data_IF_701318749536
#
_entry.id   IF_701318749536
#
_cell.length_a   1.000
_cell.length_b   1.000
_cell.length_c   1.000
_cell.angle_alpha   90.00
_cell.angle_beta   90.00
_cell.angle_gamma   90.00
#
_symmetry.space_group_name_H-M   'P 1'
#
loop_
_entity.id
_entity.type
_entity.pdbx_description
1 polymer ?
#
# COMPACT_ATOMS: atom_id res chain seq x y z
N UNK A 1 -19.17 15.56 -18.83
CA UNK A 1 -18.95 14.53 -18.22
C UNK A 1 -19.50 14.42 -16.63
N UNK A 2 -20.53 13.97 -15.69
CA UNK A 2 -20.51 14.33 -14.35
C UNK A 2 -19.77 13.21 -13.50
N UNK A 3 -18.88 13.68 -12.76
CA UNK A 3 -18.18 13.08 -12.27
C UNK A 3 -17.99 13.11 -10.78
N UNK A 4 -18.37 12.55 -9.51
CA UNK A 4 -18.50 12.37 -8.21
C UNK A 4 -17.29 11.89 -7.81
N UNK A 5 -16.31 13.12 -6.65
CA UNK A 5 -14.80 13.02 -6.34
C UNK A 5 -14.88 13.40 -4.96
N UNK A 6 -13.96 12.70 -4.02
CA UNK A 6 -14.00 13.09 -2.73
C UNK A 6 -12.10 13.79 -2.67
N UNK A 7 -12.09 15.22 -2.32
CA UNK A 7 -11.12 16.39 -2.61
C UNK A 7 -10.57 16.58 -1.13
N UNK A 8 -9.70 16.38 -1.05
CA UNK A 8 -8.88 16.97 0.33
C UNK A 8 -8.35 18.63 -0.10
N UNK A 9 -8.90 19.51 0.85
CA UNK A 9 -9.50 20.86 0.67
C UNK A 9 -8.26 21.35 1.30
N UNK A 10 -7.97 20.76 2.45
CA UNK A 10 -7.04 21.52 3.43
C UNK A 10 -5.82 20.00 4.11
N UNK A 11 -4.57 20.65 4.96
CA UNK A 11 -4.38 19.87 5.89
C UNK A 11 -5.37 19.36 7.05
N UNK A 12 -5.27 18.23 7.91
CA UNK A 12 -5.79 17.93 9.34
C UNK A 12 -6.30 16.36 9.26
N UNK A 13 -7.72 16.62 9.94
CA UNK A 13 -8.36 15.70 10.57
C UNK A 13 -9.14 14.69 9.50
N UNK A 14 -10.10 13.98 9.29
CA UNK A 14 -10.79 13.24 8.12
C UNK A 14 -12.09 14.28 7.60
N UNK A 15 -12.41 14.98 8.43
CA UNK A 15 -13.12 16.07 8.28
C UNK A 15 -12.78 17.14 6.82
N UNK A 16 -11.55 17.34 6.77
CA UNK A 16 -10.86 17.89 5.65
C UNK A 16 -11.02 16.96 3.86
N UNK A 17 -11.73 15.62 3.94
CA UNK A 17 -12.26 15.06 2.95
C UNK A 17 -13.33 15.55 2.49
N UNK A 18 -13.24 16.19 1.16
CA UNK A 18 -15.20 16.89 1.00
C UNK A 18 -15.77 16.23 -0.51
N UNK A 19 -16.80 15.97 -0.52
CA UNK A 19 -17.52 15.35 -1.60
C UNK A 19 -17.88 16.58 -2.74
N UNK A 20 -17.42 16.39 -3.87
CA UNK A 20 -17.47 17.31 -5.04
C UNK A 20 -18.40 17.15 -6.33
N UNK A 21 -18.74 17.61 -7.00
CA UNK A 21 -18.74 17.27 -8.08
C UNK A 21 -18.70 17.98 -8.99
N UNK A 22 -17.76 17.61 -10.06
CA UNK A 22 -17.69 18.55 -10.97
C UNK A 22 -17.64 17.84 -12.76
N UNK A 23 -17.15 18.22 -13.83
CA UNK A 23 -16.79 17.56 -15.02
C UNK A 23 -15.74 17.48 -15.10
N UNK A 24 -15.97 15.50 -15.88
CA UNK A 24 -14.33 15.37 -16.46
C UNK A 24 -14.67 15.11 -18.07
N UNK A 25 -13.04 15.62 -18.20
CA UNK A 25 -13.04 16.04 -19.89
C UNK A 25 -13.29 14.89 -20.35
N UNK A 26 -13.20 15.19 -21.67
CA UNK A 26 -12.98 13.83 -22.50
C UNK A 26 -10.88 13.75 -22.61
N UNK A 27 -10.94 12.05 -23.01
CA UNK A 27 -9.61 11.65 -23.18
C UNK A 27 -9.00 12.59 -24.60
N UNK A 28 -7.49 13.03 -23.56
CA UNK A 28 -6.42 13.42 -24.83
C UNK A 28 -5.50 12.39 -25.87
N UNK A 29 -5.04 12.35 -26.81
CA UNK A 29 -4.12 11.71 -27.53
C UNK A 29 -3.72 10.63 -25.86
N UNK A 30 -3.41 9.43 -26.59
CA UNK A 30 -2.80 8.80 -25.76
C UNK A 30 -3.22 8.60 -24.16
N UNK A 31 -5.02 9.02 -23.77
CA UNK A 31 -5.47 8.65 -22.05
C UNK A 31 -6.74 7.73 -22.63
N UNK A 32 -6.77 7.36 -21.49
CA UNK A 32 -8.30 6.57 -21.17
C UNK A 32 -8.69 6.96 -20.12
N UNK A 33 -10.17 7.63 -20.26
CA UNK A 33 -10.94 7.85 -19.41
C UNK A 33 -11.47 6.51 -18.65
N UNK A 34 -10.94 6.24 -17.29
CA UNK A 34 -11.35 4.82 -16.66
C UNK A 34 -12.63 5.51 -15.37
N UNK A 35 -14.02 4.86 -15.95
CA UNK A 35 -14.70 4.41 -14.81
C UNK A 35 -14.28 3.56 -13.55
N UNK A 36 -13.97 4.05 -12.75
CA UNK A 36 -13.32 3.47 -11.09
C UNK A 36 -14.42 2.47 -10.87
N UNK A 37 -14.44 1.50 -10.61
CA UNK A 37 -15.25 0.23 -9.77
C UNK A 37 -14.33 0.32 -8.33
N UNK A 38 -13.16 -0.13 -7.89
CA UNK A 38 -13.11 -0.01 -6.71
C UNK A 38 -11.38 0.92 -6.78
N UNK A 39 -11.29 1.84 -5.56
CA UNK A 39 -10.35 2.32 -4.80
C UNK A 39 -9.53 2.03 -3.74
N UNK A 40 -8.25 1.73 -3.83
CA UNK A 40 -7.71 1.19 -2.14
C UNK A 40 -7.38 2.30 -1.24
N UNK A 41 -8.05 2.25 0.10
CA UNK A 41 -7.74 3.40 1.25
C UNK A 41 -5.88 2.82 1.42
N UNK A 42 -5.24 3.87 1.39
CA UNK A 42 -3.58 3.68 1.83
C UNK A 42 -3.15 4.36 3.07
N UNK A 43 -2.81 3.72 4.53
CA UNK A 43 -1.99 4.59 4.86
C UNK A 43 -1.47 6.22 4.21
N UNK A 44 -0.46 6.01 2.88
CA UNK A 44 -0.14 7.15 2.62
C UNK A 44 -0.93 8.29 1.89
N UNK A 45 -2.38 7.61 2.11
CA UNK A 45 -3.60 9.08 1.66
C UNK A 45 -3.86 9.38 3.32
N UNK A 46 -3.23 9.22 4.06
CA UNK A 46 -3.36 9.32 5.56
C UNK A 46 -2.50 10.62 5.70
N UNK A 47 -1.07 9.78 5.49
CA UNK A 47 0.37 11.02 5.38
C UNK A 47 -0.28 12.14 4.46
N UNK A 48 -0.44 11.99 3.52
CA UNK A 48 -0.99 13.25 2.52
C UNK A 48 -1.64 14.05 2.98
N UNK A 49 -2.98 13.89 3.87
CA UNK A 49 -4.04 14.45 4.55
C UNK A 49 -3.17 15.34 5.55
N UNK A 50 -2.03 14.87 5.96
CA UNK A 50 -1.67 15.09 7.04
C UNK A 50 -0.08 16.12 6.74
N UNK A 51 0.00 16.10 5.61
CA UNK A 51 1.18 16.94 5.17
C UNK A 51 2.35 16.28 5.44
N UNK A 52 2.67 14.90 5.65
CA UNK A 52 3.81 14.16 5.47
C UNK A 52 4.43 13.78 4.66
N UNK A 53 3.52 13.33 3.09
CA UNK A 53 3.72 12.93 2.37
C UNK A 53 4.38 13.80 1.06
N UNK A 54 5.02 13.65 0.10
CA UNK A 54 5.85 14.64 -0.29
C UNK A 54 5.76 13.85 -1.58
N UNK A 55 5.97 15.39 -2.76
CA UNK A 55 5.54 14.76 -3.96
C UNK A 55 3.85 14.65 -4.77
N UNK A 56 3.04 15.04 -4.24
CA UNK A 56 1.48 15.88 -3.87
C UNK A 56 1.27 17.03 -4.99
N UNK A 57 0.32 17.29 -5.47
CA UNK A 57 0.07 18.51 -5.93
C UNK A 57 -0.79 19.54 -4.78
N UNK A 58 -0.47 20.64 -5.07
CA UNK A 58 -0.73 21.39 -4.39
C UNK A 58 -2.30 21.52 -4.22
N UNK A 59 -2.96 21.55 -2.68
CA UNK A 59 -4.31 21.71 -2.42
C UNK A 59 -5.14 22.61 -3.31
N UNK A 60 -6.82 21.79 -3.79
CA UNK A 60 -7.30 20.95 -3.14
C UNK A 60 -6.56 20.03 -4.25
N UNK A 61 -7.33 19.09 -3.79
CA UNK A 61 -6.90 17.59 -4.80
C UNK A 61 -7.45 16.53 -4.25
N UNK A 62 -7.66 15.25 -5.07
CA UNK A 62 -8.75 14.02 -4.41
C UNK A 62 -7.33 12.95 -4.43
N UNK A 63 -7.13 12.52 -3.33
CA UNK A 63 -6.73 11.29 -2.84
C UNK A 63 -6.82 10.28 -3.87
N UNK A 64 -6.72 8.76 -3.16
CA UNK A 64 -6.66 7.74 -3.68
C UNK A 64 -5.34 7.16 -4.23
N UNK A 65 -5.00 5.97 -4.14
CA UNK A 65 -3.49 5.61 -4.80
C UNK A 65 -3.38 4.35 -5.44
N UNK A 66 -4.46 3.67 -5.66
CA UNK A 66 -4.68 2.60 -6.43
C UNK A 66 -6.10 2.31 -7.00
N UNK A 67 -6.43 2.03 -8.11
CA UNK A 67 -7.40 1.97 -8.66
C UNK A 67 -8.04 0.35 -9.71
N UNK A 68 -8.75 0.14 -9.44
CA UNK A 68 -9.49 -1.01 -10.67
C UNK A 68 -10.78 -0.47 -11.12
N UNK A 69 -11.08 -0.20 -12.53
CA UNK A 69 -11.82 0.45 -12.78
C UNK A 69 -12.45 -0.28 -14.80
N UNK A 70 -13.40 0.39 -15.78
CA UNK A 70 -13.63 0.24 -16.94
C UNK A 70 -13.54 1.26 -17.59
N UNK A 71 -12.46 0.77 -18.65
CA UNK A 71 -12.33 1.57 -19.52
C UNK A 71 -13.53 2.16 -20.62
N UNK A 72 -13.84 3.49 -20.46
CA UNK A 72 -14.89 4.01 -20.25
C UNK A 72 -14.49 4.84 -21.63
N UNK A 73 -13.84 5.38 -22.23
CA UNK A 73 -13.62 6.07 -23.78
C UNK A 73 -11.99 6.61 -23.82
N UNK A 74 -11.62 5.93 -25.25
CA UNK A 74 -10.22 6.06 -25.29
C UNK A 74 -9.89 7.45 -26.19
N UNK A 75 -8.78 8.30 -26.12
CA UNK A 75 -8.40 9.34 -26.97
C UNK A 75 -7.71 8.54 -28.06
N UNK A 76 -7.47 9.79 -29.38
CA UNK A 76 -6.50 9.22 -30.12
C UNK A 76 -5.34 8.29 -29.70
N UNK A 77 -4.92 7.42 -30.92
CA UNK A 77 -3.29 6.89 -30.82
C UNK A 77 -3.24 5.86 -29.40
N UNK A 78 -4.56 5.39 -28.26
CA UNK A 78 -4.95 4.75 -27.41
C UNK A 78 -4.72 3.42 -28.08
N UNK A 79 -4.00 2.34 -28.21
CA UNK A 79 -3.91 1.45 -28.93
C UNK A 79 -3.71 -0.19 -28.33
N UNK A 80 -3.61 0.09 -26.89
CA UNK A 80 -3.42 -1.19 -25.74
C UNK A 80 -4.73 -1.57 -24.77
N UNK A 81 -5.72 -0.58 -24.54
CA UNK A 81 -6.86 -0.53 -24.18
C UNK A 81 -8.03 -0.32 -25.21
N UNK A 82 -8.91 -0.56 -24.67
CA UNK A 82 -10.14 -0.29 -25.62
C UNK A 82 -11.74 -0.06 -24.68
N UNK A 83 -12.29 0.51 -24.65
CA UNK A 83 -13.63 0.00 -23.82
C UNK A 83 -14.23 -0.76 -23.75
N UNK A 84 -14.67 -1.02 -22.01
CA UNK A 84 -14.88 -2.81 -21.96
C UNK A 84 -13.83 -3.16 -21.09
N UNK A 85 -12.69 -2.59 -21.32
CA UNK A 85 -11.44 -3.40 -21.08
C UNK A 85 -11.47 -2.93 -19.20
N UNK A 86 -11.34 -4.39 -18.68
CA UNK A 86 -10.81 -3.88 -17.00
C UNK A 86 -9.51 -3.42 -16.87
N UNK A 87 -9.17 -2.40 -16.16
CA UNK A 87 -7.54 -2.06 -15.92
C UNK A 87 -7.83 -1.78 -14.07
N UNK A 88 -6.33 -1.89 -14.24
CA UNK A 88 -5.93 -1.43 -12.91
C UNK A 88 -4.81 -0.50 -12.70
N UNK A 89 -4.74 0.87 -11.82
CA UNK A 89 -3.39 1.47 -12.16
C UNK A 89 -2.75 2.07 -10.68
N UNK A 90 -1.73 2.36 -10.27
CA UNK A 90 -1.26 2.84 -9.63
C UNK A 90 -0.83 4.42 -9.44
N UNK A 91 -2.26 5.86 -8.88
CA UNK A 91 -2.45 6.77 -9.30
C UNK A 91 -1.55 7.89 -8.71
N UNK A 92 -1.03 7.45 -6.96
CA UNK A 92 -0.40 8.11 -6.27
C UNK A 92 -1.97 9.30 -5.75
N UNK A 93 -2.66 10.09 -6.62
CA UNK A 93 -3.45 10.97 -6.54
C UNK A 93 -4.78 10.51 -7.41
N UNK A 94 -6.01 11.00 -6.94
CA UNK A 94 -7.11 10.89 -8.03
C UNK A 94 -7.70 9.57 -8.10
N UNK A 95 -7.78 8.64 -7.40
CA UNK A 95 -8.17 7.62 -7.47
C UNK A 95 -9.69 7.74 -6.37
N UNK A 96 -10.13 8.38 -5.70
CA UNK A 96 -11.17 8.54 -5.16
C UNK A 96 -12.28 9.78 -5.68
N UNK A 97 -12.44 9.27 -6.82
CA UNK A 97 -13.10 9.63 -7.74
C UNK A 97 -14.02 8.28 -8.92
N UNK A 98 -15.36 9.29 -9.26
CA UNK A 98 -16.04 8.36 -10.04
C UNK A 98 -15.36 8.00 -11.46
N UNK A 99 -14.60 9.18 -12.11
CA UNK A 99 -13.70 8.41 -13.51
C UNK A 99 -12.60 9.32 -13.39
N UNK A 100 -11.66 8.92 -13.93
CA UNK A 100 -9.99 9.56 -13.25
C UNK A 100 -9.91 9.20 -15.09
N UNK A 101 -8.72 10.03 -15.48
CA UNK A 101 -7.90 10.53 -16.60
C UNK A 101 -6.00 9.83 -16.94
N UNK A 102 -6.09 8.40 -17.71
CA UNK A 102 -4.94 8.15 -17.09
C UNK A 102 -4.31 8.11 -18.56
N UNK A 103 -2.95 8.23 -18.69
CA UNK A 103 -1.72 7.79 -19.86
C UNK A 103 -2.03 6.03 -20.21
N UNK A 104 -2.35 5.81 -21.47
CA UNK A 104 -2.90 4.00 -21.25
C UNK A 104 -1.77 3.40 -20.61
N UNK A 105 -0.67 3.46 -20.78
CA UNK A 105 0.73 2.86 -20.44
C UNK A 105 1.08 3.09 -19.29
N UNK A 106 0.29 3.78 -17.86
CA UNK A 106 -0.13 3.64 -16.85
C UNK A 106 -1.20 2.35 -16.06
N UNK A 107 -1.83 1.67 -17.11
CA UNK A 107 -2.99 0.76 -16.82
C UNK A 107 -2.10 -0.94 -17.18
N UNK A 108 -2.57 -1.45 -16.26
CA UNK A 108 -2.32 -2.96 -16.11
C UNK A 108 -3.78 -3.99 -16.41
N UNK A 109 -3.91 -4.43 -17.33
CA UNK A 109 -5.12 -5.38 -17.96
C UNK A 109 -5.49 -6.49 -16.65
N UNK A 110 -6.45 -6.32 -16.66
CA UNK A 110 -7.39 -7.41 -15.10
C UNK A 110 -8.18 -8.43 -16.24
N UNK A 111 -7.77 -9.25 -15.39
CA UNK A 111 -8.37 -10.43 -16.08
C UNK A 111 -10.31 -10.47 -15.93
N UNK A 112 -10.84 -10.93 -16.66
CA UNK A 112 -12.01 -11.29 -16.04
C UNK A 112 -12.53 -11.90 -15.03
N UNK A 113 -13.89 -11.30 -14.60
CA UNK A 113 -14.24 -12.52 -13.59
C UNK A 113 -13.57 -12.19 -11.83
N UNK A 114 -12.11 -11.22 -11.59
CA UNK A 114 -11.74 -11.18 -10.39
C UNK A 114 -12.63 -10.01 -10.23
N UNK A 115 -13.02 -10.07 -8.28
CA UNK A 115 -13.35 -9.19 -7.55
C UNK A 115 -12.91 -8.12 -8.04
N UNK A 116 -13.00 -6.82 -8.19
CA UNK A 116 -12.46 -5.14 -8.38
C UNK A 116 -12.04 -4.73 -6.68
N UNK A 117 -12.31 -4.94 -5.26
CA UNK A 117 -11.94 -4.80 -4.05
C UNK A 117 -10.98 -5.85 -4.37
N UNK A 118 -10.39 -7.00 -4.49
CA UNK A 118 -9.47 -7.71 -3.93
C UNK A 118 -8.32 -7.47 -5.31
N UNK A 119 -8.71 -7.56 -6.27
CA UNK A 119 -8.07 -6.83 -7.41
C UNK A 119 -7.35 -5.34 -7.11
N UNK A 120 -8.09 -4.30 -6.42
CA UNK A 120 -7.34 -3.26 -6.28
C UNK A 120 -6.17 -3.40 -4.99
N UNK A 121 -6.50 -4.22 -4.01
CA UNK A 121 -5.68 -5.01 -3.01
C UNK A 121 -4.28 -5.71 -3.56
N UNK A 122 -4.68 -5.76 -4.42
CA UNK A 122 -2.75 -6.31 -5.35
C UNK A 122 -2.18 -4.97 -5.62
N UNK A 123 -2.24 -3.67 -6.36
CA UNK A 123 -2.32 -2.97 -6.20
C UNK A 123 -0.94 -2.33 -5.85
N UNK A 124 -1.34 -2.08 -4.59
CA UNK A 124 -0.43 -1.30 -3.91
C UNK A 124 0.22 -2.17 -3.11
N UNK A 125 -0.42 -2.94 -1.94
CA UNK A 125 -0.09 -3.87 -0.63
C UNK A 125 0.22 -4.96 -1.23
N UNK A 126 -0.24 -5.78 -2.10
CA UNK A 126 0.43 -6.79 -2.66
C UNK A 126 1.90 -6.81 -3.38
N UNK A 127 1.56 -5.64 -4.17
CA UNK A 127 3.00 -5.31 -5.04
C UNK A 127 4.01 -4.81 -4.05
N UNK A 128 3.26 -4.19 -2.96
CA UNK A 128 4.65 -3.92 -2.17
C UNK A 128 5.61 -4.95 -1.35
N UNK A 129 4.04 -5.48 -1.07
CA UNK A 129 4.80 -7.24 -0.15
C UNK A 129 5.49 -8.03 -0.96
N UNK A 130 5.43 -8.21 -2.62
CA UNK A 130 5.82 -9.23 -3.14
C UNK A 130 7.45 -8.17 -3.37
N UNK A 131 7.60 -7.46 -3.79
CA UNK A 131 8.67 -6.54 -4.26
C UNK A 131 9.58 -6.22 -2.37
N UNK A 132 9.23 -5.98 -1.53
CA UNK A 132 9.73 -6.38 -0.01
C UNK A 132 10.42 -7.69 0.15
N UNK A 133 9.71 -8.82 -0.42
CA UNK A 133 10.31 -9.91 -0.39
C UNK A 133 10.91 -10.47 -1.08
N UNK A 134 11.16 -10.70 -2.97
CA UNK A 134 11.96 -10.78 -4.28
C UNK A 134 12.72 -9.73 -4.73
N UNK A 135 11.94 -8.11 -4.33
CA UNK A 135 13.31 -7.83 -5.45
C UNK A 135 14.32 -6.39 -3.89
N UNK A 136 13.20 -6.25 -2.98
CA UNK A 136 14.75 -5.56 -2.13
C UNK A 136 15.27 -6.19 -1.15
N UNK A 137 14.46 -7.02 0.10
CA UNK A 137 15.80 -8.05 0.56
C UNK A 137 15.90 -9.50 -0.34
N UNK A 138 15.41 -10.08 -1.17
CA UNK A 138 15.77 -10.78 -1.85
C UNK A 138 15.70 -11.94 -1.28
N UNK A 139 14.76 -12.23 -0.55
CA UNK A 139 14.77 -13.18 0.62
C UNK A 139 14.61 -14.65 -0.15
N UNK A 140 15.11 -15.74 0.41
CA UNK A 140 15.25 -17.11 -0.07
C UNK A 140 14.54 -18.37 0.72
N UNK A 141 13.48 -19.23 0.65
CA UNK A 141 13.35 -20.10 1.20
C UNK A 141 13.91 -20.38 2.08
N UNK A 142 13.27 -20.53 3.86
CA UNK A 142 14.08 -21.10 4.84
C UNK A 142 14.55 -20.00 5.56
N UNK A 143 14.79 -18.80 4.90
CA UNK A 143 15.18 -17.14 5.65
C UNK A 143 13.78 -16.84 6.66
N UNK A 144 14.20 -16.03 7.46
CA UNK A 144 12.95 -15.30 8.49
C UNK A 144 13.19 -13.96 8.26
N UNK A 145 11.64 -13.61 8.37
CA UNK A 145 11.44 -12.34 8.42
C UNK A 145 10.39 -11.72 9.42
N UNK A 146 11.00 -10.69 10.16
CA UNK A 146 9.67 -9.59 10.93
C UNK A 146 8.88 -8.61 10.17
N UNK A 147 7.46 -9.16 10.58
CA UNK A 147 6.84 -8.60 9.48
C UNK A 147 6.04 -6.89 10.60
N UNK A 148 6.49 -5.97 11.11
CA UNK A 148 5.52 -5.46 11.75
C UNK A 148 4.39 -4.50 11.06
N UNK A 149 3.39 -4.05 12.14
CA UNK A 149 1.76 -4.50 11.27
C UNK A 149 1.00 -5.38 10.41
N UNK A 150 0.97 -6.77 10.87
CA UNK A 150 1.33 -7.89 9.68
C UNK A 150 -0.35 -8.32 9.84
N UNK A 151 -1.29 -7.77 10.63
CA UNK A 151 -2.53 -7.40 10.33
C UNK A 151 -2.97 -6.36 9.84
N UNK A 152 -2.34 -5.47 8.88
CA UNK A 152 -2.39 -4.75 8.03
C UNK A 152 -2.66 -4.72 6.70
N UNK A 153 -2.90 -4.27 5.95
CA UNK A 153 -2.86 -4.43 4.70
C UNK A 153 -1.70 -5.56 3.48
N UNK A 154 -0.97 -4.40 3.70
CA UNK A 154 0.20 -5.06 3.53
C UNK A 154 1.31 -6.19 4.34
N UNK A 155 0.76 -6.11 5.56
CA UNK A 155 0.95 -7.19 6.65
C UNK A 155 0.65 -8.54 5.89
N UNK A 156 -0.60 -8.46 6.03
CA UNK A 156 -1.67 -9.48 5.40
C UNK A 156 -1.21 -10.41 4.30
N UNK A 157 -0.66 -9.33 3.09
CA UNK A 157 -0.17 -9.57 1.80
C UNK A 157 1.40 -10.27 1.55
N UNK A 158 2.22 -9.56 2.70
CA UNK A 158 3.31 -10.14 2.92
C UNK A 158 3.87 -11.87 3.75
N UNK A 159 2.33 -11.77 4.55
CA UNK A 159 2.20 -13.54 5.18
C UNK A 159 1.80 -14.20 4.24
N UNK A 160 0.56 -14.26 3.28
CA UNK A 160 0.28 -14.91 2.34
C UNK A 160 1.70 -15.40 1.39
N UNK A 161 2.32 -14.07 0.46
CA UNK A 161 3.61 -14.09 -0.41
C UNK A 161 4.29 -14.99 0.13
N UNK A 162 4.93 -14.74 1.57
CA UNK A 162 5.96 -15.50 2.37
C UNK A 162 5.82 -16.82 2.47
N UNK A 163 4.87 -17.20 3.00
CA UNK A 163 4.03 -18.29 3.26
C UNK A 163 4.56 -18.92 1.65
N UNK A 164 3.99 -19.06 0.85
CA UNK A 164 3.79 -19.22 -0.59
C UNK A 164 5.80 -19.41 -1.10
N UNK A 165 6.52 -18.34 -0.59
CA UNK A 165 8.11 -18.20 -0.52
C UNK A 165 8.83 -19.52 0.01
N UNK A 166 7.76 -19.91 1.10
CA UNK A 166 8.99 -20.79 2.57
C UNK A 166 9.45 -20.30 3.22
N UNK A 167 9.32 -19.27 3.68
CA UNK A 167 9.97 -18.04 4.70
C UNK A 167 9.34 -18.21 6.12
N UNK A 168 9.97 -18.29 7.15
CA UNK A 168 9.71 -18.02 8.47
C UNK A 168 9.56 -16.75 8.81
N UNK A 169 8.13 -16.58 9.09
CA UNK A 169 7.47 -15.23 9.62
C UNK A 169 7.28 -15.11 11.04
N UNK A 170 7.73 -13.68 11.17
CA UNK A 170 7.08 -13.08 12.66
C UNK A 170 6.55 -12.15 12.25
N UNK A 171 5.31 -12.01 12.39
CA UNK A 171 3.77 -10.74 12.89
C UNK A 171 3.55 -10.26 13.75
N UNK A 172 4.42 -8.97 14.13
CA UNK A 172 3.46 -8.27 14.83
C UNK A 172 2.03 -7.52 14.84
N UNK A 173 1.22 -7.79 15.74
CA UNK A 173 -0.35 -7.28 16.11
C UNK A 173 -0.59 -7.33 17.52
N UNK A 174 -1.99 -6.57 17.83
CA UNK A 174 -2.06 -6.95 18.90
C UNK A 174 -2.84 -7.92 19.01
N UNK A 175 -3.26 -8.49 20.09
CA UNK A 175 -3.45 -9.64 20.62
C UNK A 175 -5.04 -10.14 19.89
N UNK A 176 -5.98 -9.53 19.67
CA UNK A 176 -7.12 -9.70 19.11
C UNK A 176 -7.22 -10.05 17.14
N UNK A 177 -6.14 -9.94 17.20
CA UNK A 177 -5.76 -10.09 15.22
C UNK A 177 -4.66 -11.34 15.28
N UNK A 178 -4.14 -12.04 16.44
CA UNK A 178 -3.01 -12.82 16.20
C UNK A 178 -3.70 -14.20 15.14
N UNK A 179 -4.75 -14.58 15.32
CA UNK A 179 -5.23 -15.87 14.96
C UNK A 179 -5.44 -15.23 13.57
N UNK A 180 -5.28 -14.22 12.60
CA UNK A 180 -5.73 -14.13 11.66
C UNK A 180 -3.74 -14.05 10.89
N UNK A 181 -3.13 -13.90 11.65
CA UNK A 181 -1.02 -14.00 11.67
C UNK A 181 -1.04 -15.48 11.50
N UNK A 182 -1.55 -16.34 12.46
CA UNK A 182 -1.28 -17.58 12.50
C UNK A 182 -1.98 -18.26 11.44
N UNK A 183 -3.09 -18.12 10.73
CA UNK A 183 -3.94 -18.63 9.57
C UNK A 183 -3.44 -17.92 8.21
N UNK A 184 -2.46 -17.14 8.20
CA UNK A 184 -1.58 -16.50 6.92
C UNK A 184 -0.39 -17.16 7.06
N UNK A 185 0.19 -18.34 8.60
CA UNK A 185 1.10 -19.09 8.04
C UNK A 185 2.23 -17.74 9.31
N UNK A 186 1.79 -16.78 10.03
CA UNK A 186 2.80 -16.05 10.69
C UNK A 186 3.50 -16.69 11.86
N UNK A 187 3.76 -16.37 12.74
CA UNK A 187 4.40 -16.55 14.52
C UNK A 187 3.90 -15.00 15.03
N UNK A 188 2.76 -14.60 14.94
CA UNK A 188 2.14 -13.50 16.02
C UNK A 188 2.96 -13.11 17.42
N UNK A 189 3.37 -11.69 17.39
CA UNK A 189 3.81 -11.27 18.56
C UNK A 189 3.30 -10.32 18.99
N UNK A 190 2.64 -9.70 20.20
CA UNK A 190 1.87 -9.04 20.92
C UNK A 190 2.79 -7.86 20.87
N UNK A 191 3.37 -6.63 20.04
CA UNK A 191 3.38 -5.79 20.33
C UNK A 191 3.65 -4.69 21.42
N UNK A 192 2.34 -5.17 22.22
CA UNK A 192 1.97 -4.37 23.28
C UNK A 192 3.19 -4.91 24.54
N UNK A 193 2.70 -6.38 24.85
CA UNK A 193 3.38 -7.14 26.07
C UNK A 193 4.50 -8.34 25.49
N UNK A 194 4.93 -8.22 24.33
CA UNK A 194 5.99 -9.23 24.49
C UNK A 194 7.18 -8.01 23.39
N UNK A 195 8.43 -8.68 24.10
CA UNK A 195 9.62 -8.12 23.54
C UNK A 195 10.01 -8.66 21.84
N UNK A 196 9.12 -7.71 20.61
CA UNK A 196 9.61 -8.40 19.46
C UNK A 196 11.32 -8.62 19.13
N UNK A 197 11.96 -7.76 19.80
CA UNK A 197 13.60 -7.37 19.42
C UNK A 197 14.09 -9.17 19.72
N UNK A 198 13.55 -9.61 20.95
CA UNK A 198 13.79 -11.02 21.67
C UNK A 198 13.30 -12.26 21.03
N UNK A 199 11.57 -12.19 20.63
CA UNK A 199 10.90 -12.53 20.33
C UNK A 199 11.68 -13.15 18.46
N UNK A 200 12.05 -12.11 17.81
CA UNK A 200 12.17 -11.99 16.58
C UNK A 200 14.10 -12.40 16.22
N UNK A 201 14.58 -12.28 17.19
CA UNK A 201 16.07 -12.16 17.43
C UNK A 201 16.93 -13.14 16.21
N UNK A 202 17.46 -12.08 15.45
CA UNK A 202 18.82 -13.06 14.27
C UNK A 202 17.60 -13.40 13.47
N UNK A 203 16.73 -12.53 12.88
CA UNK A 203 15.94 -12.67 11.49
C UNK A 203 16.66 -11.94 9.96
N UNK A 204 16.38 -12.71 9.28
CA UNK A 204 17.11 -12.36 8.13
C UNK A 204 16.79 -10.79 7.41
N UNK A 205 15.39 -10.65 7.77
CA UNK A 205 14.80 -9.30 7.25
C UNK A 205 13.92 -8.74 8.22
N UNK A 206 14.00 -7.50 8.18
CA UNK A 206 12.60 -6.77 8.74
C UNK A 206 11.89 -5.50 8.00
N UNK A 207 10.54 -5.89 8.08
CA UNK A 207 9.82 -5.21 7.03
C UNK A 207 9.18 -4.02 8.16
N UNK A 208 9.08 -2.56 8.21
CA UNK A 208 8.47 -1.72 9.50
C UNK A 208 8.22 -0.70 8.30
N UNK A 209 6.68 -0.19 8.84
CA UNK A 209 5.78 0.81 8.44
C UNK A 209 5.61 1.66 9.07
N UNK A 210 6.46 1.71 10.40
CA UNK A 210 5.89 2.12 12.21
C UNK A 210 7.05 3.75 11.76
N UNK A 211 8.22 3.16 11.62
CA UNK A 211 9.18 4.64 11.91
C UNK A 211 9.95 4.69 13.59
N UNK A 212 10.58 6.07 13.68
CA UNK A 212 10.88 6.58 14.44
C UNK A 212 11.95 5.47 15.71
N UNK A 213 11.29 5.53 17.14
CA UNK A 213 12.23 4.67 17.40
C UNK A 213 12.28 3.15 17.09
N UNK A 214 10.88 2.70 16.52
CA UNK A 214 10.66 1.47 15.86
C UNK A 214 11.72 1.08 15.45
N UNK A 215 12.42 1.51 14.20
CA UNK A 215 13.62 1.15 13.58
C UNK A 215 14.58 0.77 13.71
N UNK A 216 14.89 1.65 15.10
CA UNK A 216 16.11 1.32 16.09
C UNK A 216 16.41 -0.28 16.48
N UNK A 217 14.60 -0.19 17.00
CA UNK A 217 14.55 -1.44 17.95
C UNK A 217 14.47 -3.11 16.47
N UNK A 218 14.29 -2.77 15.41
CA UNK A 218 13.68 -3.31 14.51
C UNK A 218 15.29 -3.93 13.64
N UNK A 219 15.93 -3.00 13.82
CA UNK A 219 17.67 -2.62 13.79
C UNK A 219 18.29 -3.60 14.08
N UNK A 220 17.73 -3.82 15.08
CA UNK A 220 18.70 -4.74 16.90
C UNK A 220 18.49 -6.18 16.68
N UNK A 221 16.83 -6.66 15.88
CA UNK A 221 16.42 -8.14 15.63
C UNK A 221 17.09 -9.09 14.52
N UNK A 222 17.28 -8.01 13.51
CA UNK A 222 18.73 -8.55 12.55
C UNK A 222 19.66 -9.42 12.74
N UNK A 223 19.96 -10.62 12.44
CA UNK A 223 21.07 -10.99 12.39
C UNK A 223 22.22 -10.63 11.61
N UNK A 224 23.22 -11.38 11.54
CA UNK A 224 24.41 -10.79 10.47
C UNK A 224 24.28 -10.89 8.99
N UNK A 225 24.11 -10.16 8.34
CA UNK A 225 23.50 -10.08 6.63
C UNK A 225 22.25 -9.59 6.78
N UNK A 226 21.71 -9.22 8.13
CA UNK A 226 20.36 -9.10 7.88
C UNK A 226 19.70 -7.68 6.98
N UNK A 227 18.98 -7.21 6.01
CA UNK A 227 18.33 -6.60 6.01
C UNK A 227 17.01 -5.61 6.58
N UNK A 228 17.27 -4.95 6.53
CA UNK A 228 15.86 -3.32 7.53
C UNK A 228 15.42 -2.86 5.87
N UNK A 229 13.98 -2.92 6.07
CA UNK A 229 13.17 -2.07 4.92
C UNK A 229 12.53 -1.48 5.46
N UNK A 230 12.49 0.03 6.09
CA UNK A 230 11.55 0.66 6.20
C UNK A 230 10.61 1.25 4.79
N UNK A 231 9.40 1.25 4.81
CA UNK A 231 7.91 1.43 4.27
C UNK A 231 7.38 2.49 4.15
N UNK A 232 7.24 3.15 5.30
CA UNK A 232 5.77 3.64 6.29
C UNK A 232 6.71 4.49 7.31
N UNK A 233 5.80 5.34 8.11
CA UNK A 233 5.85 6.59 8.92
C UNK A 233 4.88 6.73 9.94
N UNK A 234 4.49 5.78 9.72
CA UNK A 234 2.95 5.71 10.98
C UNK A 234 3.19 6.70 12.43
N UNK A 235 4.33 6.05 13.31
CA UNK A 235 4.46 6.65 14.19
C UNK A 235 5.01 8.39 14.17
N UNK A 236 5.09 8.89 13.15
CA UNK A 236 4.89 10.45 12.66
C UNK A 236 3.40 11.01 12.92
N UNK A 237 2.53 10.01 13.02
CA UNK A 237 0.87 10.35 13.67
C UNK A 237 0.69 9.53 14.68
N UNK A 238 0.43 10.01 15.69
CA UNK A 238 0.59 10.16 16.96
C UNK A 238 -0.24 11.21 17.86
N UNK A 239 -1.44 10.54 18.27
CA UNK A 239 -2.79 11.13 18.66
C UNK A 239 -3.46 11.95 17.96
N UNK A 240 -3.52 12.00 16.04
CA UNK A 240 -3.68 12.90 15.90
C UNK A 240 -2.65 14.31 15.29
N UNK A 241 -1.62 14.26 16.11
CA UNK A 241 -0.84 15.27 15.76
C UNK A 241 0.47 14.75 14.49
N UNK A 242 1.21 15.56 13.91
CA UNK A 242 2.33 15.17 13.30
C UNK A 242 3.76 15.66 13.77
N UNK A 243 4.51 14.57 13.73
CA UNK A 243 6.21 14.91 14.14
C UNK A 243 6.77 14.62 12.96
N UNK A 244 7.16 15.80 12.25
CA UNK A 244 7.96 16.18 11.16
C UNK A 244 9.26 15.86 11.76
N UNK A 245 9.65 16.13 13.10
CA UNK A 245 11.28 15.96 13.54
C UNK A 245 10.96 14.52 13.34
N UNK A 246 10.13 13.63 14.07
CA UNK A 246 10.30 12.25 14.09
C UNK A 246 10.89 11.47 12.90
N UNK A 247 10.53 12.27 11.82
CA UNK A 247 10.46 11.17 10.14
C UNK A 247 11.67 12.22 9.48
N UNK A 248 12.42 13.08 9.87
CA UNK A 248 13.64 13.63 9.58
C UNK A 248 14.72 12.94 10.48
N UNK A 249 14.49 12.70 11.97
CA UNK A 249 15.39 12.16 12.56
C UNK A 249 15.36 10.36 11.96
N UNK A 250 14.42 9.65 11.47
CA UNK A 250 14.23 8.52 11.20
C UNK A 250 15.05 8.22 9.43
N UNK A 251 14.79 9.48 9.33
CA UNK A 251 15.72 9.21 7.55
C UNK A 251 17.51 9.70 7.91
N UNK A 252 17.47 10.59 9.00
CA UNK A 252 19.15 10.81 9.00
C UNK A 252 19.63 9.25 9.88
N UNK A 253 18.64 9.02 10.81
CA UNK A 253 19.14 7.55 11.30
C UNK A 253 19.40 6.04 10.24
N UNK A 254 18.76 5.85 9.33
CA UNK A 254 18.53 5.32 8.05
C UNK A 254 19.32 5.34 7.51
N UNK A 255 19.98 6.35 6.77
CA UNK A 255 21.25 6.91 6.28
C UNK A 255 22.64 6.37 6.77
N UNK A 256 22.64 7.28 8.29
CA UNK A 256 23.74 6.10 8.88
C UNK A 256 23.82 4.58 9.01
N UNK A 257 22.48 4.00 9.02
CA UNK A 257 22.18 2.35 9.46
C UNK A 257 22.89 1.63 8.06
N UNK A 258 22.85 2.96 6.84
CA UNK A 258 22.81 1.84 5.69
C UNK A 258 24.94 1.95 5.31
N UNK A 259 25.71 2.65 6.50
CA UNK A 259 26.77 2.26 5.57
C UNK A 259 27.32 1.38 7.29
N UNK A 260 26.65 0.72 7.82
CA UNK A 260 27.20 -0.26 9.02
C UNK A 260 27.40 -1.67 8.07
N UNK A 261 28.61 -1.56 8.30
CA UNK A 261 29.69 -3.06 7.79
C UNK A 261 28.38 -4.56 8.01
N UNK A 262 28.13 -5.32 7.09
CA UNK A 262 27.49 -6.69 7.71
C UNK A 262 25.86 -6.46 8.16
N UNK A 263 25.33 -5.37 7.74
CA UNK A 263 23.45 -5.31 7.49
C UNK A 263 23.76 -4.28 6.61
N UNK A 264 21.95 -4.35 5.83
CA UNK A 264 21.59 -3.24 5.31
C UNK A 264 20.35 -2.59 5.74
N UNK A 265 20.02 -1.28 5.20
CA UNK A 265 19.05 -0.74 5.59
C UNK A 265 18.81 0.43 4.21
N UNK A 266 17.48 0.15 3.80
CA UNK A 266 16.94 0.95 2.84
C UNK A 266 15.88 1.18 3.41
N UNK A 267 14.93 2.90 2.50
CA UNK A 267 14.14 3.12 2.42
C UNK A 267 12.99 2.16 1.51
N UNK A 268 11.64 2.60 1.02
CA UNK A 268 11.00 1.72 0.00
C UNK A 268 9.97 2.31 -0.17
N UNK A 269 9.82 2.58 -1.26
CA UNK A 269 8.81 3.64 -2.01
C UNK A 269 8.53 2.92 -2.94
N UNK A 270 7.16 2.68 -3.45
CA UNK A 270 6.38 1.87 -4.72
C UNK A 270 6.88 2.57 -6.01
N UNK A 271 6.26 4.11 -5.68
CA UNK A 271 6.59 5.31 -6.87
C UNK A 271 8.26 5.66 -7.48
N UNK A 272 9.15 5.56 -6.36
CA UNK A 272 10.15 5.61 -6.46
C UNK A 272 10.92 4.37 -7.48
N UNK A 273 10.23 3.31 -6.81
CA UNK A 273 10.93 1.98 -7.65
C UNK A 273 10.58 2.05 -9.08
N UNK A 274 9.25 2.33 -8.91
CA UNK A 274 8.36 2.34 -10.91
C UNK A 274 9.04 3.17 -11.44
N UNK A 275 9.37 4.04 -11.12
CA UNK A 275 10.29 5.39 -11.72
C UNK A 275 11.73 4.54 -12.33
N UNK A 276 12.26 3.82 -11.10
CA UNK A 276 13.71 3.35 -11.29
C UNK A 276 13.75 2.34 -12.43
N UNK A 277 13.24 1.73 -12.05
CA UNK A 277 12.42 -0.40 -12.57
C UNK A 277 11.17 -0.18 -12.74
N UNK A 278 10.66 0.85 -14.14
CA UNK A 278 9.54 0.70 -15.03
C UNK A 278 8.82 -0.48 -14.66
N UNK A 279 9.95 -1.48 -15.61
CA UNK A 279 8.65 -3.36 -16.13
C UNK A 279 8.50 -3.64 -14.79
N UNK A 280 9.19 -3.37 -13.43
CA UNK A 280 8.92 -4.45 -12.00
C UNK A 280 7.72 -4.38 -11.83
N UNK A 281 7.16 -2.92 -11.96
CA UNK A 281 5.60 -2.96 -11.30
C UNK A 281 4.64 -3.71 -12.05
N UNK A 282 4.37 -3.42 -13.58
CA UNK A 282 3.69 -4.12 -14.57
C UNK A 282 4.18 -5.95 -14.13
N UNK A 283 5.65 -6.38 -14.08
CA UNK A 283 5.42 -7.80 -14.12
C UNK A 283 5.03 -8.01 -13.14
N UNK A 284 5.11 -7.85 -11.72
CA UNK A 284 5.18 -7.97 -10.76
C UNK A 284 3.20 -7.90 -10.46
N UNK A 285 2.94 -7.07 -10.76
CA UNK A 285 1.51 -7.48 -10.78
C UNK A 285 0.67 -8.05 -11.65
N UNK A 286 1.11 -8.27 -12.81
CA UNK A 286 0.54 -9.11 -13.52
C UNK A 286 0.59 -10.54 -13.55
N UNK A 287 1.71 -10.79 -12.56
CA UNK A 287 2.31 -12.24 -11.43
C UNK A 287 0.88 -12.09 -10.82
N UNK A 288 0.52 -11.48 -9.91
CA UNK A 288 -0.04 -11.14 -8.50
C UNK A 288 -1.86 -11.31 -9.07
N UNK A 289 -1.92 -10.57 -10.12
CA UNK A 289 -3.09 -10.93 -10.74
C UNK A 289 -3.60 -12.59 -11.18
N UNK A 290 -2.33 -12.70 -11.82
CA UNK A 290 -2.70 -14.34 -12.11
C UNK A 290 -2.94 -15.25 -10.51
N UNK A 291 -2.08 -15.41 -9.96
CA UNK A 291 -2.03 -15.83 -8.72
C UNK A 291 -3.71 -15.95 -7.68
N UNK A 292 -4.15 -14.09 -7.70
CA UNK A 292 -5.82 -13.91 -7.38
C UNK A 292 -6.15 -14.96 -8.17
N UNK A 293 -6.33 -14.93 -9.56
CA UNK A 293 -7.02 -15.73 -10.80
C UNK A 293 -6.69 -17.25 -10.06
N UNK A 294 -5.79 -17.90 -9.68
CA UNK A 294 -5.57 -19.49 -9.46
C UNK A 294 -5.99 -19.57 -8.02
N UNK A 295 -6.50 -18.97 -7.48
CA UNK A 295 -6.92 -18.15 -5.73
C UNK A 295 -5.80 -18.98 -5.25
N UNK A 296 -4.22 -18.99 -5.56
CA UNK A 296 -3.16 -18.88 -4.69
C UNK A 296 -2.97 -17.94 -3.72
N UNK A 297 -3.58 -16.93 -3.71
CA UNK A 297 -3.88 -15.70 -2.69
C UNK A 297 -5.17 -15.36 -2.80
N UNK A 298 -5.75 -14.66 -1.72
CA UNK A 298 -6.65 -13.97 -1.41
C UNK A 298 -6.65 -12.66 -0.33
N UNK A 299 -7.12 -11.82 -0.97
CA UNK A 299 -6.45 -10.08 -0.27
C UNK A 299 -7.55 -10.55 1.03
N UNK A 300 -7.40 -9.94 1.92
CA UNK A 300 -8.29 -9.67 3.04
C UNK A 300 -8.62 -8.31 3.05
N UNK A 301 -9.68 -7.95 2.36
CA UNK A 301 -10.72 -6.79 2.44
C UNK A 301 -11.46 -6.49 3.50
N UNK A 302 -10.84 -5.44 4.62
CA UNK A 302 -11.65 -5.43 6.35
C UNK A 302 -13.12 -4.63 5.85
N UNK A 303 -13.31 -4.02 4.74
CA UNK A 303 -14.34 -3.05 4.57
C UNK A 303 -14.42 -2.37 3.34
N UNK A 304 -15.78 -2.47 2.50
CA UNK A 304 -16.21 -1.82 1.31
C UNK A 304 -16.81 -0.90 1.80
N UNK A 305 -16.68 0.31 1.64
CA UNK A 305 -17.52 1.78 1.72
C UNK A 305 -17.82 1.93 -0.10
N UNK A 306 -19.05 2.95 0.02
CA UNK A 306 -19.49 4.05 -0.48
C UNK A 306 -18.19 5.00 -0.84
N UNK A 307 -17.60 5.53 -1.84
CA UNK A 307 -17.02 6.56 -2.18
C UNK A 307 -16.92 7.53 -0.95
N UNK A 308 -17.82 8.07 -0.68
CA UNK A 308 -18.66 9.04 0.19
C UNK A 308 -18.50 8.97 1.40
N UNK A 309 -17.95 8.14 1.72
CA UNK A 309 -17.67 7.52 3.42
C UNK A 309 -15.90 7.71 2.86
N UNK A 310 -15.21 8.46 2.46
CA UNK A 310 -13.37 8.24 2.64
C UNK A 310 -13.08 8.90 4.04
N UNK A 311 -14.05 9.87 4.12
CA UNK A 311 -13.25 10.34 5.82
C UNK A 311 -13.84 9.44 6.73
N UNK A 312 -14.64 8.71 6.95
CA UNK A 312 -14.66 7.23 7.66
C UNK A 312 -13.56 6.11 7.33
N UNK A 313 -13.53 5.91 6.17
CA UNK A 313 -12.15 4.77 6.49
C UNK A 313 -10.76 5.58 6.68
N UNK A 314 -10.64 7.01 6.18
CA UNK A 314 -9.69 7.40 6.95
C UNK A 314 -9.33 6.97 8.34
N UNK A 315 -10.75 7.26 9.29
CA UNK A 315 -11.05 6.97 10.53
C UNK A 315 -10.51 5.92 11.35
N UNK A 316 -11.12 4.90 10.50
CA UNK A 316 -11.18 3.58 10.83
C UNK A 316 -9.41 3.06 10.57
N UNK A 317 -8.73 3.85 9.42
CA UNK A 317 -7.75 3.59 9.02
C UNK A 317 -6.33 4.17 10.18
N UNK A 318 -6.51 5.30 10.67
CA UNK A 318 -5.75 5.98 11.70
C UNK A 318 -5.84 5.11 13.05
N UNK A 319 -7.34 4.91 13.39
CA UNK A 319 -7.44 4.35 14.48
C UNK A 319 -7.07 2.63 14.84
N UNK A 320 -6.40 2.28 13.59
CA UNK A 320 -5.90 0.66 13.13
C UNK A 320 -7.26 -0.47 13.73
N UNK A 321 -8.26 -0.22 13.52
CA UNK A 321 -9.59 -0.63 13.78
C UNK A 321 -9.97 -1.53 13.09
N UNK A 322 -9.38 -1.82 12.05
CA UNK A 322 -9.34 -3.41 10.28
C UNK A 322 -8.07 -4.03 10.71
N UNK A 323 -8.44 -4.91 9.91
CA UNK A 323 -7.31 -5.83 9.48
C UNK A 323 -7.71 -6.08 7.76
N UNK A 324 -6.08 -6.06 7.42
CA UNK A 324 -6.49 -6.08 5.76
C UNK A 324 -6.37 -4.68 5.21
N UNK A 325 -7.45 -4.38 4.33
CA UNK A 325 -7.63 -3.09 2.97
C UNK A 325 -9.10 -2.88 3.06
N UNK A 326 -8.89 -1.29 3.22
CA UNK A 326 -10.21 -0.68 3.22
C UNK A 326 -10.05 -0.56 1.76
N UNK A 327 -11.64 -0.30 0.90
CA UNK A 327 -11.76 0.22 -0.44
C UNK A 327 -13.20 0.31 -0.27
N UNK A 328 -12.54 1.74 -1.20
CA UNK A 328 -13.60 2.45 -1.60
C UNK A 328 -14.18 1.97 -3.19
N UNK A 329 -15.87 1.95 -2.66
CA UNK A 329 -16.73 1.49 -4.35
C UNK A 329 -16.79 3.19 -4.70
N UNK A 330 -16.63 3.37 -5.88
CA UNK A 330 -17.32 4.29 -6.91
C UNK A 330 -18.14 4.31 -7.33
N UNK A 331 -18.71 3.39 -7.35
CA UNK A 331 -20.15 3.35 -8.69
C UNK A 331 -21.31 3.97 -8.14
N UNK A 332 -21.20 4.46 -6.77
CA UNK A 332 -23.02 5.14 -6.37
C UNK A 332 -22.26 6.25 -6.40
#
# INVERSE_FOLDING_TARGET
>A
MRNTRVVLTALGGPEVLQVVEDDVRDPRANEVRIRILACGVAFADVLMRRGLYSGVPPLPYSPGYDIVGVVDSCGSGVTQCKPGDVVAAITKVGGYSRYILLPESETVRVPAGLDPAEAVSLILNYTTAYQLIHRIANLRQGESVLIHGAAGGVGTAALQLGSLAGLKMFGTASKPKHDLVVKLGGIPIDYRNEDFVQRAAGVNAVFDPIGGRNWLRSYRALGKGGRFVGYGMSAAIEGGHTNKLLAVASFAWLGLASLVPGKSARWYNIMTEKEKHPAWFREDLSRLLAMLQENSIAPVVAERLPLRDAARAHELLEHASVTGKIVLLCQE
#
